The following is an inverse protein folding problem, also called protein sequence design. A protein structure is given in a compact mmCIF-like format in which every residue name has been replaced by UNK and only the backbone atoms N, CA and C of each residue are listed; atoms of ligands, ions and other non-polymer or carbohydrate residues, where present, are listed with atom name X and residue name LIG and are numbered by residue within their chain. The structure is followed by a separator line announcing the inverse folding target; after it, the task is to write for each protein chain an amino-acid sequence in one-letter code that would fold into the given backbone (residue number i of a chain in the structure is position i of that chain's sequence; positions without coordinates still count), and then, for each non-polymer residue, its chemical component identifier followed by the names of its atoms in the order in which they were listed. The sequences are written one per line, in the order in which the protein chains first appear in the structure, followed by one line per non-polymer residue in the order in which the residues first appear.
data_IF_519583010138
#
_entry.id   IF_519583010138
#
_cell.length_a   1.000
_cell.length_b   1.000
_cell.length_c   1.000
_cell.angle_alpha   90.00
_cell.angle_beta   90.00
_cell.angle_gamma   90.00
#
_symmetry.space_group_name_H-M   'P 1'
#
loop_
_entity.id
_entity.type
_entity.pdbx_description
1 polymer ?
#
# COMPACT_ATOMS: atom_id res chain seq x y z
N UNK A 1 7.80 16.45 0.28
CA UNK A 1 6.37 15.34 0.73
C UNK A 1 6.17 15.87 -0.57
N UNK A 2 5.32 14.17 -1.47
CA UNK A 2 5.19 14.18 -2.26
C UNK A 2 3.44 13.74 -2.60
N UNK A 3 2.57 13.77 -3.64
CA UNK A 3 1.62 12.89 -4.06
C UNK A 3 1.82 11.35 -4.00
N UNK A 4 0.66 10.36 -3.63
CA UNK A 4 0.93 8.88 -4.12
C UNK A 4 0.83 9.03 -5.07
N UNK A 5 1.20 7.93 -5.66
CA UNK A 5 1.09 7.98 -7.12
C UNK A 5 -0.18 6.79 -7.30
N UNK A 6 -0.68 6.72 -8.66
CA UNK A 6 -1.86 6.41 -8.74
C UNK A 6 -1.94 4.75 -8.52
N UNK A 7 -0.72 4.17 -8.81
CA UNK A 7 -0.71 2.50 -8.52
C UNK A 7 -0.74 2.24 -6.17
N UNK A 8 -0.06 3.49 -5.52
CA UNK A 8 0.16 3.61 -4.42
C UNK A 8 -1.48 3.91 -3.90
N UNK A 9 -2.03 4.87 -4.56
CA UNK A 9 -3.37 5.42 -3.85
C UNK A 9 -4.46 3.50 -4.67
N UNK A 10 -4.27 3.45 -5.24
CA UNK A 10 -5.05 2.50 -5.85
C UNK A 10 -5.23 1.08 -4.99
N UNK A 11 -3.53 0.51 -4.43
CA UNK A 11 -3.52 -0.42 -2.94
C UNK A 11 -3.59 -0.09 -2.30
N UNK A 12 -3.52 1.51 -1.79
CA UNK A 12 -4.16 1.11 -0.04
C UNK A 12 -5.63 1.29 -0.25
N UNK A 13 -6.08 1.48 -1.77
CA UNK A 13 -8.11 1.43 -1.25
C UNK A 13 -8.61 0.43 -1.41
N UNK A 14 -7.74 -0.34 -2.43
CA UNK A 14 -8.01 -1.61 -2.23
C UNK A 14 -7.79 -2.76 -0.96
N UNK A 15 -6.90 -2.48 -0.24
CA UNK A 15 -6.48 -2.83 1.19
C UNK A 15 -8.00 -2.54 2.10
N UNK A 16 -8.19 -1.05 1.87
CA UNK A 16 -8.94 -0.08 2.64
C UNK A 16 -10.49 -0.89 2.46
N UNK A 17 -10.84 -0.91 1.29
CA UNK A 17 -12.15 -1.67 1.00
C UNK A 17 -12.33 -3.57 1.43
N UNK A 18 -11.70 -4.26 1.70
CA UNK A 18 -11.45 -5.47 2.06
C UNK A 18 -11.36 -5.23 3.76
N UNK A 19 -11.39 -4.53 4.20
CA UNK A 19 -10.77 -4.14 5.79
C UNK A 19 -11.99 -3.89 6.64
N UNK A 20 -12.11 -4.55 8.00
CA UNK A 20 -12.74 -4.01 8.67
C UNK A 20 -13.14 -2.67 8.93
N UNK A 21 -11.95 -1.78 8.94
CA UNK A 21 -11.72 -0.82 9.12
C UNK A 21 -11.30 0.29 8.05
N UNK A 22 -12.01 -0.53 6.68
CA UNK A 22 -11.81 0.39 5.43
C UNK A 22 -12.53 1.84 5.56
N UNK A 23 -13.33 1.87 6.44
CA UNK A 23 -13.77 3.89 6.30
C UNK A 23 -12.31 4.23 6.81
N UNK A 24 -12.10 4.20 8.09
CA UNK A 24 -11.01 4.73 8.69
C UNK A 24 -9.45 4.91 7.48
N UNK A 25 -9.32 3.66 7.33
CA UNK A 25 -8.31 3.55 6.15
C UNK A 25 -8.30 4.47 4.59
N UNK A 26 -9.76 4.28 4.58
CA UNK A 26 -9.81 5.15 3.56
C UNK A 26 -10.07 6.93 3.59
N UNK A 27 -9.70 7.08 5.12
CA UNK A 27 -10.02 8.77 5.26
C UNK A 27 -8.56 8.86 5.88
N UNK A 28 -7.29 7.99 6.07
CA UNK A 28 -5.82 7.99 6.16
C UNK A 28 -5.80 8.49 4.85
N UNK A 29 -5.68 7.52 3.87
CA UNK A 29 -5.58 7.39 2.71
C UNK A 29 -5.78 8.75 1.76
N UNK A 30 -6.73 9.75 2.25
CA UNK A 30 -7.31 10.83 1.60
C UNK A 30 -6.54 12.13 2.85
N UNK A 31 -5.51 11.68 3.82
CA UNK A 31 -4.80 12.33 4.24
C UNK A 31 -3.25 11.96 4.33
N UNK A 32 -3.16 11.37 3.38
CA UNK A 32 -1.33 10.85 3.55
C UNK A 32 -0.80 11.32 2.60
N UNK A 33 0.42 11.52 2.56
CA UNK A 33 1.56 12.16 1.74
C UNK A 33 2.85 10.78 1.78
N UNK A 34 3.14 11.13 1.02
CA UNK A 34 4.53 10.40 0.58
C UNK A 34 5.53 11.05 0.95
N UNK A 35 6.47 10.21 1.65
CA UNK A 35 7.80 10.89 2.43
C UNK A 35 8.89 10.34 1.81
N UNK A 36 8.82 9.14 1.40
CA UNK A 36 10.12 9.05 0.49
C UNK A 36 9.34 7.40 -0.12
N UNK A 37 10.48 7.09 -1.40
CA UNK A 37 10.42 5.81 -2.05
C UNK A 37 11.68 5.48 -1.83
N UNK A 38 11.77 4.05 -1.37
CA UNK A 38 13.27 3.04 -1.26
C UNK A 38 12.78 2.08 -2.23
N UNK A 39 12.99 1.72 -3.53
CA UNK A 39 13.75 0.77 -4.19
C UNK A 39 14.56 -0.16 -3.98
N UNK A 40 14.32 -1.54 -3.79
CA UNK A 40 15.30 -2.62 -3.36
C UNK A 40 15.69 -3.35 -4.65
N UNK A 41 15.28 -3.24 -5.81
CA UNK A 41 15.30 -3.91 -7.29
C UNK A 41 14.42 -4.69 -7.08
N UNK A 42 13.78 -5.56 -6.26
CA UNK A 42 12.76 -6.18 -6.20
C UNK A 42 11.20 -5.83 -5.89
N UNK A 43 10.94 -4.19 -5.37
CA UNK A 43 9.89 -4.19 -4.05
C UNK A 43 10.70 -2.55 -4.21
N UNK A 44 9.39 -1.97 -3.40
CA UNK A 44 9.55 -0.80 -3.01
C UNK A 44 8.87 -0.31 -1.76
N UNK A 45 9.86 0.58 -1.04
CA UNK A 45 9.00 0.95 0.08
C UNK A 45 8.25 2.18 0.02
N UNK A 46 6.89 2.76 0.39
CA UNK A 46 6.67 3.76 0.26
C UNK A 46 6.40 4.39 1.63
N UNK A 47 7.14 5.05 2.07
CA UNK A 47 7.20 5.67 3.37
C UNK A 47 5.36 6.99 3.69
N UNK A 48 5.03 6.78 4.94
CA UNK A 48 3.29 7.60 4.42
C UNK A 48 3.62 8.30 5.86
N UNK A 49 2.86 9.77 5.58
CA UNK A 49 2.70 10.34 6.64
C UNK A 49 1.48 10.85 6.91
N UNK A 50 0.47 10.61 7.68
CA UNK A 50 -0.70 10.85 7.63
C UNK A 50 -0.80 12.28 8.92
N UNK A 51 -2.01 12.95 8.28
CA UNK A 51 -2.48 13.76 9.47
C UNK A 51 -2.93 13.76 10.47
N UNK A 52 -2.35 13.91 11.62
CA UNK A 52 -2.68 13.70 13.11
C UNK A 52 -4.48 13.78 13.41
N UNK A 53 -5.04 14.29 12.80
CA UNK A 53 -6.40 14.46 12.88
C UNK A 53 -7.12 13.56 12.10
N UNK A 54 -6.51 12.78 11.75
CA UNK A 54 -7.41 11.67 10.70
C UNK A 54 -7.58 10.54 11.87
N UNK A 55 -8.59 9.75 11.93
CA UNK A 55 -9.35 8.61 12.81
C UNK A 55 -7.99 7.49 13.09
N UNK A 56 -7.88 7.26 13.77
CA UNK A 56 -7.20 6.28 14.16
C UNK A 56 -7.69 4.82 14.19
N UNK A 57 -7.05 3.36 14.12
CA UNK A 57 -7.06 2.50 14.07
C UNK A 57 -7.43 2.11 15.14
N UNK A 58 -8.81 0.94 15.38
CA UNK A 58 -8.91 0.31 17.11
C UNK A 58 -8.31 -0.84 17.85
N UNK A 59 -7.31 -1.33 16.97
CA UNK A 59 -6.59 -2.61 17.34
C UNK A 59 -5.01 -1.87 17.06
N UNK A 60 -4.10 -2.96 17.69
CA UNK A 60 -2.79 -3.17 18.06
C UNK A 60 -2.14 -3.84 17.09
N UNK A 61 -2.98 -3.54 15.68
CA UNK A 61 -2.58 -4.27 14.37
C UNK A 61 -0.72 -3.19 13.64
N UNK A 62 -0.39 -4.37 13.52
CA UNK A 62 1.25 -4.13 13.04
C UNK A 62 1.39 -3.59 11.66
N UNK A 63 0.50 -4.64 11.11
CA UNK A 63 0.52 -4.52 9.15
C UNK A 63 -0.96 -5.43 8.87
N UNK A 64 -1.27 -4.82 7.56
CA UNK A 64 -2.53 -5.50 7.22
C UNK A 64 -1.65 -6.31 5.56
N UNK A 65 -1.87 -8.01 5.36
CA UNK A 65 -1.59 -8.51 4.16
C UNK A 65 -2.67 -9.39 3.80
N UNK A 66 -3.57 -9.55 3.84
CA UNK A 66 -4.79 -10.09 3.37
C UNK A 66 -5.01 -10.50 2.21
N UNK A 67 -5.12 -11.62 1.67
CA UNK A 67 -5.83 -11.83 0.21
C UNK A 67 -7.27 -11.75 0.02
N UNK A 68 -7.97 -11.59 -1.47
CA UNK A 68 -6.75 -11.18 -2.51
C UNK A 68 -6.09 -9.71 -2.66
N UNK A 69 -6.57 -8.84 -1.43
CA UNK A 69 -6.77 -7.09 -2.10
C UNK A 69 -5.10 -7.17 -1.61
N UNK A 70 -4.20 -8.12 -0.91
CA UNK A 70 -2.76 -7.79 -0.70
C UNK A 70 -2.24 -8.27 -1.77
N UNK A 71 -2.71 -8.15 -3.22
CA UNK A 71 -1.76 -8.20 -4.08
C UNK A 71 -2.46 -7.72 -5.48
N UNK A 72 -1.16 -7.69 -6.39
CA UNK A 72 -1.69 -6.67 -7.88
C UNK A 72 -0.86 -7.69 -8.94
N UNK A 73 -1.49 -7.55 -10.02
CA UNK A 73 -1.18 -8.22 -11.54
C UNK A 73 -0.26 -6.75 -11.57
N UNK A 74 1.08 -7.50 -12.87
CA UNK A 74 1.59 -6.24 -13.73
C UNK A 74 1.86 -8.01 -14.94
N UNK A 75 1.77 -7.36 -15.95
CA UNK A 75 2.39 -7.91 -17.33
C UNK A 75 3.52 -8.41 -17.17
N UNK A 76 4.80 -8.34 -16.71
CA UNK A 76 5.89 -8.26 -16.63
C UNK A 76 6.52 -8.79 -15.53
N UNK A 77 5.48 -9.02 -14.45
CA UNK A 77 5.74 -10.14 -13.45
C UNK A 77 4.49 -11.17 -12.71
N UNK A 78 4.83 -12.41 -13.66
CA UNK A 78 4.02 -13.38 -13.85
C UNK A 78 3.41 -14.01 -12.48
N UNK A 79 4.20 -13.85 -11.63
CA UNK A 79 3.89 -14.13 -10.04
C UNK A 79 2.92 -13.30 -9.43
N UNK A 80 2.93 -11.65 -10.04
CA UNK A 80 2.35 -10.93 -9.39
C UNK A 80 3.03 -9.90 -8.07
N UNK A 81 2.39 -9.53 -7.64
CA UNK A 81 3.41 -8.60 -6.77
C UNK A 81 2.58 -8.77 -5.52
N UNK A 82 2.97 -9.18 -4.30
CA UNK A 82 2.32 -8.63 -3.07
C UNK A 82 2.36 -7.23 -2.49
N UNK A 83 1.69 -7.26 -1.31
CA UNK A 83 1.30 -6.36 -0.76
C UNK A 83 1.26 -5.88 0.87
N UNK A 84 1.94 -5.07 1.46
CA UNK A 84 1.66 -5.31 2.78
C UNK A 84 1.67 -3.87 3.02
N UNK A 85 0.50 -3.71 3.98
CA UNK A 85 0.45 -1.90 4.99
C UNK A 85 0.31 -1.96 5.66
N UNK A 86 1.93 -1.23 6.23
CA UNK A 86 2.77 -1.26 7.69
C UNK A 86 1.41 -0.10 8.63
N UNK A 87 1.26 -0.54 9.89
CA UNK A 87 0.44 0.25 11.10
C UNK A 87 1.74 0.41 12.19
N UNK A 88 1.37 1.84 11.83
CA UNK A 88 2.38 2.70 13.62
C UNK A 88 1.14 3.36 13.98
N UNK A 89 1.43 3.24 15.08
CA UNK A 89 0.14 3.97 16.04
C UNK A 89 -1.18 4.65 16.16
N UNK A 90 -1.10 2.99 15.29
CA UNK A 90 -2.99 3.35 14.46
C UNK A 90 -3.14 3.89 13.06
N UNK A 91 -1.60 4.44 12.58
CA UNK A 91 -1.89 5.25 11.37
C UNK A 91 -1.32 4.14 10.36
N UNK A 92 -1.88 4.10 8.77
CA UNK A 92 -0.91 3.61 7.78
C UNK A 92 0.35 4.29 7.87
N UNK A 93 1.55 3.70 7.54
CA UNK A 93 3.30 4.15 8.06
C UNK A 93 3.72 3.95 6.33
N UNK A 94 3.90 2.41 6.17
CA UNK A 94 4.02 2.17 4.50
C UNK A 94 3.63 1.40 4.20
N UNK A 95 3.74 1.80 2.56
CA UNK A 95 3.04 0.46 1.68
C UNK A 95 4.17 0.12 1.08
N UNK A 96 4.27 -1.26 1.30
CA UNK A 96 5.78 -2.48 0.93
C UNK A 96 5.36 -3.25 0.30
N UNK A 97 5.44 -3.26 -1.49
CA UNK A 97 5.47 -4.17 -2.66
C UNK A 97 6.34 -4.60 -2.71
N UNK A 98 5.95 -5.84 -3.46
CA UNK A 98 7.24 -6.86 -3.90
C UNK A 98 6.72 -7.97 -4.49
N UNK A 99 8.24 -8.30 -5.45
CA UNK A 99 7.73 -9.27 -6.58
C UNK A 99 7.99 -10.83 -5.69
N UNK A 100 6.86 -11.84 -5.78
CA UNK A 100 7.28 -13.19 -5.59
C UNK A 100 8.54 -13.65 -6.24
N UNK A 101 9.22 -12.95 -7.47
CA UNK A 101 10.13 -13.74 -8.33
C UNK A 101 10.28 -12.75 -9.22
N UNK A 102 11.61 -12.29 -9.65
CA UNK A 102 12.09 -11.47 -10.50
C UNK A 102 12.23 -10.35 -9.62
N UNK A 103 12.37 -9.22 -10.87
CA UNK A 103 12.71 -7.48 -10.53
C UNK A 103 11.22 -6.98 -10.53
N UNK A 104 11.46 -5.55 -9.69
CA UNK A 104 10.31 -5.08 -9.59
C UNK A 104 10.19 -3.95 -11.23
N UNK A 105 8.79 -4.19 -11.64
CA UNK A 105 8.80 -3.83 -12.99
C UNK A 105 9.45 -1.92 -13.34
N UNK A 106 9.58 -1.66 -14.82
CA UNK A 106 10.39 -0.42 -15.06
C UNK A 106 9.19 0.50 -15.08
N UNK A 107 7.57 -0.11 -15.30
CA UNK A 107 6.77 0.71 -15.19
C UNK A 107 5.41 0.58 -14.55
N UNK A 108 5.26 1.01 -13.68
CA UNK A 108 4.20 0.74 -12.44
C UNK A 108 2.88 1.50 -13.18
N UNK A 109 2.93 1.85 -14.22
CA UNK A 109 1.47 2.51 -14.28
C UNK A 109 0.38 1.25 -14.56
N UNK A 110 1.10 0.14 -15.16
CA UNK A 110 0.56 -0.75 -15.69
C UNK A 110 0.25 -2.07 -14.31
N UNK A 111 0.88 -1.51 -12.89
CA UNK A 111 0.24 -2.61 -11.68
C UNK A 111 -1.57 -2.34 -11.44
N UNK A 112 -1.51 -3.31 -11.50
CA UNK A 112 -3.26 -3.47 -11.31
C UNK A 112 -3.68 -4.31 -9.86
N UNK A 113 -3.72 -3.35 -8.47
CA UNK A 113 -4.47 -4.49 -7.24
C UNK A 113 -5.36 -5.52 -7.39
N UNK A 114 -5.65 -6.22 -7.02
CA UNK A 114 -6.66 -7.12 -6.80
C UNK A 114 -8.00 -6.08 -6.83
N UNK A 115 -9.29 -6.75 -6.78
CA UNK A 115 -10.73 -5.91 -7.09
C UNK A 115 -11.68 -6.91 -6.02
#
# INVERSE_FOLDING_TARGET
MEELTKFEREAIASIGASDAQGEILLVQLAQATCVSRDYTGVGLYTELLVSPDAPKLDEARWKIEDMPSGHAAHPDVPEGIGLILWVKGGYISCLESYTYDGRWPDDESLIRPAT
#
